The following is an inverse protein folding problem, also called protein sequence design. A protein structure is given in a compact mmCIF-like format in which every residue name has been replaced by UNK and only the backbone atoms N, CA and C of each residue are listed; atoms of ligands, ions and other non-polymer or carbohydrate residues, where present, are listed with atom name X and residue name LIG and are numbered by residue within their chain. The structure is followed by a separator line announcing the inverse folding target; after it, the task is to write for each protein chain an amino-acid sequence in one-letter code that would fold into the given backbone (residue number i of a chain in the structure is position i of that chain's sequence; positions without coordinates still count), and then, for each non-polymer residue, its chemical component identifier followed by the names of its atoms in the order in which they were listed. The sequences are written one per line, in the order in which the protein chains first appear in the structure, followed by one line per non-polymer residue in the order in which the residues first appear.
data_IF_247876992756
#
_entry.id   IF_247876992756
#
_cell.length_a   1.000
_cell.length_b   1.000
_cell.length_c   1.000
_cell.angle_alpha   90.00
_cell.angle_beta   90.00
_cell.angle_gamma   90.00
#
_symmetry.space_group_name_H-M   'P 1'
#
loop_
_entity.id
_entity.type
_entity.pdbx_description
1 polymer ?
#
# COMPACT_ATOMS: atom_id res chain seq x y z
N UNK A 1 7.97 -10.34 3.31
CA UNK A 1 7.62 -8.97 3.06
C UNK A 1 7.69 -8.85 1.79
N UNK A 2 8.68 -8.89 0.98
CA UNK A 2 8.98 -8.57 -0.69
C UNK A 2 7.80 -9.28 -1.20
N UNK A 3 8.03 -10.96 -0.61
CA UNK A 3 6.96 -11.62 -1.53
C UNK A 3 5.82 -12.22 -1.05
N UNK A 4 5.08 -10.86 0.16
CA UNK A 4 3.95 -10.81 0.67
C UNK A 4 3.11 -9.49 -0.77
N UNK A 5 4.01 -9.19 -0.95
CA UNK A 5 3.87 -7.66 -1.75
C UNK A 5 3.73 -8.37 -3.16
N UNK A 6 4.10 -9.05 -4.06
CA UNK A 6 3.92 -9.22 -5.32
C UNK A 6 3.07 -10.80 -5.46
N UNK A 7 2.97 -11.44 -4.04
CA UNK A 7 2.09 -12.91 -4.31
C UNK A 7 0.67 -12.65 -3.92
N UNK A 8 0.61 -11.16 -3.01
CA UNK A 8 -0.58 -10.95 -2.48
C UNK A 8 -1.22 -9.54 -1.95
N UNK A 9 -0.44 -8.35 -1.52
CA UNK A 9 -0.97 -7.37 -1.62
C UNK A 9 -1.04 -6.79 -2.80
N UNK A 10 -0.38 -6.63 -3.29
CA UNK A 10 -0.15 -6.47 -4.63
C UNK A 10 -1.63 -6.68 -5.71
N UNK A 11 -1.26 -8.03 -6.51
CA UNK A 11 -2.35 -8.91 -6.96
C UNK A 11 -3.81 -8.53 -6.42
N UNK A 12 -3.76 -8.55 -5.36
CA UNK A 12 -5.39 -8.48 -4.34
C UNK A 12 -5.46 -6.84 -4.84
N UNK A 13 -4.78 -6.03 -4.90
CA UNK A 13 -5.12 -4.61 -5.34
C UNK A 13 -5.94 -4.46 -6.89
N UNK A 14 -4.92 -4.75 -7.51
CA UNK A 14 -5.00 -4.54 -8.86
C UNK A 14 -6.37 -5.59 -9.12
N UNK A 15 -6.70 -6.34 -9.37
CA UNK A 15 -8.30 -7.37 -9.21
C UNK A 15 -9.32 -6.06 -8.94
N UNK A 16 -8.79 -5.28 -7.43
CA UNK A 16 -9.88 -4.72 -7.20
C UNK A 16 -10.35 -2.65 -8.07
N UNK A 17 -8.58 -2.65 -8.43
CA UNK A 17 -8.33 -1.35 -8.61
C UNK A 17 -9.05 -1.23 -10.82
N UNK A 18 -8.53 -2.47 -10.99
CA UNK A 18 -8.22 -2.20 -12.27
C UNK A 18 -9.81 -2.14 -13.14
N UNK A 19 -10.50 -2.77 -12.68
CA UNK A 19 -11.85 -3.02 -13.25
C UNK A 19 -12.65 -1.34 -13.33
N UNK A 20 -12.73 -0.89 -11.90
CA UNK A 20 -13.13 0.61 -12.06
C UNK A 20 -12.48 1.59 -12.74
N UNK A 21 -11.47 1.17 -12.98
CA UNK A 21 -10.37 2.66 -13.33
C UNK A 21 -10.19 2.18 -14.80
N UNK A 22 -9.92 1.21 -15.47
CA UNK A 22 -9.91 0.99 -16.76
C UNK A 22 -11.12 0.20 -17.58
N UNK A 23 -12.38 -0.43 -16.71
CA UNK A 23 -13.71 -0.62 -17.33
C UNK A 23 -14.65 -0.03 -17.26
N UNK A 24 -14.75 1.03 -16.10
CA UNK A 24 -15.72 2.27 -15.77
C UNK A 24 -16.71 0.88 -15.10
N UNK A 25 -16.32 0.03 -14.36
CA UNK A 25 -17.36 -1.00 -13.55
C UNK A 25 -17.71 -0.77 -12.28
N UNK A 26 -18.29 -0.98 -11.29
CA UNK A 26 -18.65 -0.48 -10.09
C UNK A 26 -17.48 -1.51 -10.09
N UNK A 27 -16.97 -1.04 -8.06
CA UNK A 27 -16.33 -1.35 -7.25
C UNK A 27 -16.91 -2.92 -6.48
N UNK A 28 -15.27 -3.97 -6.55
CA UNK A 28 -16.39 -4.99 -5.99
C UNK A 28 -16.17 -5.20 -4.59
N UNK A 29 -17.02 -5.03 -3.90
CA UNK A 29 -16.98 -5.50 -2.31
C UNK A 29 -16.45 -6.71 -1.76
N UNK A 30 -16.25 -7.65 -2.64
CA UNK A 30 -16.06 -9.16 -1.90
C UNK A 30 -14.23 -9.00 -2.65
N UNK A 31 -13.74 -8.42 -3.27
CA UNK A 31 -12.46 -8.22 -4.06
C UNK A 31 -12.34 -7.16 -2.61
N UNK A 32 -12.80 -5.65 -2.62
CA UNK A 32 -12.44 -4.76 -1.63
C UNK A 32 -12.50 -5.64 -0.12
N UNK A 33 -13.01 -6.48 0.26
CA UNK A 33 -12.51 -7.18 1.64
C UNK A 33 -11.53 -8.03 1.96
N UNK A 34 -10.77 -8.49 0.51
CA UNK A 34 -9.59 -9.41 0.32
C UNK A 34 -8.27 -7.85 0.82
N UNK A 35 -8.29 -6.77 -0.47
CA UNK A 35 -7.74 -5.70 0.03
C UNK A 35 -7.66 -5.29 1.58
N UNK A 36 -8.49 -4.97 2.45
CA UNK A 36 -8.85 -4.70 3.77
C UNK A 36 -7.83 -5.75 4.78
N UNK A 37 -8.26 -7.37 4.56
CA UNK A 37 -7.63 -8.37 5.17
C UNK A 37 -5.98 -8.62 4.48
N UNK A 38 -5.59 -8.16 3.49
CA UNK A 38 -4.07 -7.80 3.53
C UNK A 38 -3.63 -6.63 4.04
N UNK A 39 -4.41 -5.48 4.34
CA UNK A 39 -3.80 -4.52 4.56
C UNK A 39 -4.21 -4.37 6.70
N UNK A 40 -4.98 -4.82 6.39
CA UNK A 40 -4.93 -5.42 8.23
C UNK A 40 -3.57 -6.62 8.25
N UNK A 41 -3.44 -7.23 7.69
CA UNK A 41 -2.34 -8.20 7.69
C UNK A 41 -1.00 -7.99 7.74
N UNK A 42 -0.87 -6.93 6.54
CA UNK A 42 0.39 -6.17 6.33
C UNK A 42 0.62 -5.39 7.80
N UNK A 43 -0.76 -4.43 8.49
CA UNK A 43 -0.58 -3.81 9.61
C UNK A 43 -0.48 -4.20 11.06
N UNK A 44 -0.22 -5.50 10.99
CA UNK A 44 0.23 -6.78 11.85
C UNK A 44 1.68 -6.99 11.82
N UNK A 45 1.97 -7.37 10.36
CA UNK A 45 3.85 -7.73 10.11
C UNK A 45 4.95 -6.43 10.28
N UNK A 46 4.35 -5.53 10.07
CA UNK A 46 5.26 -4.28 10.03
C UNK A 46 5.52 -3.77 11.79
N UNK A 47 4.45 -4.33 12.20
CA UNK A 47 4.60 -3.90 13.71
C UNK A 47 5.66 -4.83 14.64
N UNK A 48 6.23 -5.61 14.31
CA UNK A 48 7.61 -6.51 14.73
C UNK A 48 8.50 -5.85 14.56
N UNK A 49 8.97 -4.88 13.67
CA UNK A 49 10.14 -4.14 13.08
C UNK A 49 9.91 -3.02 13.02
N UNK A 50 11.19 -2.46 12.40
CA UNK A 50 11.09 -0.67 12.55
C UNK A 50 11.17 -0.57 11.18
N UNK A 51 11.82 -1.43 9.92
CA UNK A 51 11.03 -1.38 8.87
C UNK A 51 10.42 -2.94 8.50
N UNK A 52 10.09 -2.86 7.27
CA UNK A 52 8.86 -4.07 6.49
C UNK A 52 9.63 -5.66 7.13
N UNK A 53 11.11 -5.66 6.44
CA UNK A 53 11.88 -6.82 6.29
C UNK A 53 12.74 -6.78 7.90
N UNK A 54 12.91 -6.32 8.60
CA UNK A 54 13.69 -5.66 10.10
C UNK A 54 13.81 -4.40 10.30
N UNK A 55 15.30 -4.49 10.89
CA UNK A 55 16.00 -3.22 11.21
C UNK A 55 16.48 -2.03 10.54
N UNK A 56 16.68 -2.63 8.96
CA UNK A 56 17.09 -1.46 7.85
C UNK A 56 16.19 -1.99 6.50
N UNK A 57 16.37 -0.63 6.60
CA UNK A 57 15.77 -0.32 4.89
C UNK A 57 15.70 -1.38 4.04
N UNK A 58 14.89 -1.98 3.37
CA UNK A 58 15.06 -2.61 1.87
C UNK A 58 14.31 -2.52 0.82
N UNK A 59 14.84 -3.36 0.13
CA UNK A 59 13.52 -3.60 -1.27
C UNK A 59 12.33 -3.51 -1.16
N UNK A 60 12.07 -4.72 -0.16
CA UNK A 60 10.29 -4.58 0.44
C UNK A 60 9.71 -3.40 0.66
N UNK A 61 10.40 -2.54 1.21
CA UNK A 61 10.23 -1.07 1.55
C UNK A 61 9.45 -0.30 0.74
N UNK A 62 10.22 -0.17 -0.50
CA UNK A 62 10.47 0.76 -1.12
C UNK A 62 9.12 -0.20 -2.17
N UNK A 63 8.88 -1.63 -2.29
CA UNK A 63 8.11 -2.24 -3.03
C UNK A 63 6.32 -2.17 -2.35
N UNK A 64 6.23 -2.31 -1.16
CA UNK A 64 4.91 -2.25 -0.34
C UNK A 64 4.48 -1.05 -0.15
N UNK A 65 5.71 0.09 -0.44
CA UNK A 65 5.16 1.49 -0.03
C UNK A 65 4.74 1.78 -1.57
N UNK A 66 4.66 1.62 -2.53
CA UNK A 66 4.08 1.73 -4.17
C UNK A 66 2.86 1.39 -3.94
N UNK A 67 3.01 -0.03 -3.38
CA UNK A 67 1.57 -0.81 -3.30
C UNK A 67 0.59 0.01 -2.81
N UNK A 68 1.14 0.52 -1.16
CA UNK A 68 0.14 1.13 -0.44
C UNK A 68 -0.30 2.23 -0.92
N UNK A 69 0.90 2.84 -1.35
CA UNK A 69 0.45 4.45 -1.55
C UNK A 69 -0.39 4.39 -2.56
N UNK A 70 -0.82 3.37 -3.83
CA UNK A 70 -1.46 2.87 -4.92
C UNK A 70 -3.33 2.87 -4.36
N UNK A 71 -3.07 2.05 -3.03
CA UNK A 71 -4.26 1.76 -2.99
C UNK A 71 -4.87 2.90 -1.99
N UNK A 72 -4.38 3.51 -1.68
CA UNK A 72 -4.61 4.68 -0.68
C UNK A 72 -4.65 6.04 -1.86
N UNK A 73 -5.01 6.07 -2.84
CA UNK A 73 -5.29 7.11 -3.95
C UNK A 73 -6.41 6.84 -3.64
N UNK A 74 -7.01 5.65 -3.89
CA UNK A 74 -8.84 5.56 -3.98
C UNK A 74 -9.69 6.10 -3.01
N UNK A 75 -9.17 6.73 -2.37
CA UNK A 75 -9.87 7.16 -1.06
C UNK A 75 -10.35 5.63 0.32
N UNK A 76 -9.75 4.80 -0.32
CA UNK A 76 -9.01 4.19 1.58
C UNK A 76 -8.80 4.67 2.73
N UNK A 77 -9.92 4.61 3.53
CA UNK A 77 -9.59 5.70 4.67
C UNK A 77 -8.19 4.52 5.98
N UNK A 78 -7.26 5.57 5.87
CA UNK A 78 -6.13 4.83 6.54
C UNK A 78 -6.19 4.72 8.02
N UNK A 79 -7.26 5.16 8.91
CA UNK A 79 -7.66 5.35 10.71
C UNK A 79 -7.37 4.50 11.00
N UNK A 80 -7.51 2.88 9.84
CA UNK A 80 -7.46 1.78 10.35
C UNK A 80 -6.36 1.37 10.74
N UNK A 81 -5.34 1.61 9.83
CA UNK A 81 -4.24 1.14 10.04
C UNK A 81 -2.75 2.12 10.72
N UNK A 82 -2.52 2.00 11.40
CA UNK A 82 -1.48 3.05 12.78
C UNK A 82 -0.19 2.61 12.07
N UNK A 83 -0.18 1.31 12.37
CA UNK A 83 1.65 1.14 12.06
C UNK A 83 1.63 1.20 10.76
N UNK A 84 0.87 1.18 9.50
CA UNK A 84 0.86 1.67 8.38
C UNK A 84 1.37 3.10 8.23
N UNK A 85 0.24 3.57 8.87
CA UNK A 85 0.45 5.49 8.81
C UNK A 85 1.86 5.46 9.78
N UNK A 86 2.74 5.34 10.78
CA UNK A 86 3.51 5.48 10.99
C UNK A 86 5.19 4.90 10.38
N UNK A 87 4.40 3.86 9.46
CA UNK A 87 5.67 3.23 8.75
C UNK A 87 5.93 4.37 7.57
N UNK A 88 4.67 4.55 6.58
CA UNK A 88 4.73 5.46 5.78
C UNK A 88 5.44 6.90 6.26
N UNK A 89 5.20 7.22 6.98
CA UNK A 89 5.74 8.62 7.94
C UNK A 89 7.78 8.09 8.32
N UNK A 90 7.75 7.33 8.80
CA UNK A 90 9.20 6.60 8.47
C UNK A 90 9.73 6.82 7.30
N UNK A 91 9.28 6.22 6.34
CA UNK A 91 9.39 6.11 4.87
C UNK A 91 9.85 7.39 4.19
N UNK A 92 8.62 8.65 4.54
CA UNK A 92 8.71 9.77 4.23
C UNK A 92 9.83 10.19 4.55
N UNK A 93 10.62 10.34 6.26
CA UNK A 93 11.72 10.99 6.28
C UNK A 93 13.08 10.18 5.99
N UNK A 94 13.06 9.10 5.93
CA UNK A 94 14.11 8.08 5.44
C UNK A 94 14.43 8.32 3.82
N UNK A 95 13.57 8.62 2.69
CA UNK A 95 13.59 8.85 1.54
C UNK A 95 12.69 10.52 1.41
N UNK A 96 13.57 11.52 1.49
CA UNK A 96 13.32 13.18 1.02
C UNK A 96 12.54 13.05 -0.43
N UNK A 97 12.80 12.23 -1.14
CA UNK A 97 12.55 12.49 -2.79
C UNK A 97 11.15 11.67 -2.79
N UNK A 98 10.59 11.11 -2.12
CA UNK A 98 9.60 9.54 -2.42
C UNK A 98 8.65 10.63 -2.66
N UNK A 99 7.91 11.64 -2.04
CA UNK A 99 7.07 12.49 -2.30
C UNK A 99 7.01 13.16 -3.75
N UNK A 100 8.20 14.26 -4.38
CA UNK A 100 8.47 14.71 -4.94
C UNK A 100 7.92 13.62 -6.85
N UNK A 101 8.49 12.35 -6.17
CA UNK A 101 8.50 11.26 -7.21
C UNK A 101 6.61 10.79 -7.58
N UNK A 102 6.33 10.44 -6.10
CA UNK A 102 5.01 9.93 -6.12
C UNK A 102 4.20 10.05 -6.18
N UNK A 103 3.78 11.58 -5.85
CA UNK A 103 2.55 12.48 -5.79
C UNK A 103 2.03 13.02 -7.56
N UNK A 104 2.97 13.47 -7.97
CA UNK A 104 2.28 13.29 -9.77
C UNK A 104 1.80 12.33 -10.35
N UNK A 105 2.18 11.04 -9.66
CA UNK A 105 1.49 9.48 -10.09
C UNK A 105 0.09 9.24 -9.54
N UNK A 106 0.44 9.66 -8.34
CA UNK A 106 -0.76 9.37 -7.38
C UNK A 106 -2.02 10.55 -7.35
N UNK A 107 -2.13 12.08 -7.88
CA UNK A 107 -2.59 12.52 -8.28
C UNK A 107 -3.49 12.27 -9.42
N UNK A 108 -2.65 11.66 -10.22
CA UNK A 108 -2.99 11.18 -11.79
C UNK A 108 -3.94 10.38 -11.28
N UNK A 109 -4.35 9.16 -10.55
CA UNK A 109 -5.05 8.45 -10.04
C UNK A 109 -6.20 8.57 -9.72
N UNK A 110 -6.67 10.09 -9.34
CA UNK A 110 -8.19 11.05 -8.68
C UNK A 110 -9.01 10.83 -10.06
#
# INVERSE_FOLDING_TARGET
MLDFDLGSLYPAALEWMNPPFFEKKPHDREKEKVVIEKLKLLNELISESRFAAGDHLTIADFSLLASVSTILATEHNLNQYPNIKSWITLLENELPYHKELIMPHIDALK
#
